data_IF_733343525606
#
_entry.id   IF_733343525606
#
_cell.length_a   1.000
_cell.length_b   1.000
_cell.length_c   1.000
_cell.angle_alpha   90.00
_cell.angle_beta   90.00
_cell.angle_gamma   90.00
#
_symmetry.space_group_name_H-M   'P 1'
#
loop_
_entity.id
_entity.type
_entity.pdbx_description
1 polymer ?
#
# COMPACT_ATOMS: atom_id res chain seq x y z
N UNK A 1 -14.69 16.53 11.09
CA UNK A 1 -14.10 15.74 9.81
C UNK A 1 -12.48 16.76 9.98
N UNK A 2 -11.02 16.47 10.06
CA UNK A 2 -10.06 17.22 10.33
C UNK A 2 -9.36 17.56 8.96
N UNK A 3 -10.05 17.94 7.91
CA UNK A 3 -9.70 18.73 6.66
C UNK A 3 -8.90 17.91 5.92
N UNK A 4 -8.41 16.60 6.05
CA UNK A 4 -7.51 15.89 5.12
C UNK A 4 -7.69 15.84 3.91
N UNK A 5 -7.40 15.86 2.67
CA UNK A 5 -7.78 15.65 1.49
C UNK A 5 -7.73 14.38 0.41
N UNK A 6 -6.48 13.92 1.04
CA UNK A 6 -6.09 12.20 0.95
C UNK A 6 -5.69 11.08 1.89
N UNK A 7 -5.63 9.78 2.03
CA UNK A 7 -5.13 9.07 2.91
C UNK A 7 -3.97 8.42 2.27
N UNK A 8 -3.10 8.28 3.28
CA UNK A 8 -1.90 6.84 2.94
C UNK A 8 -2.14 6.25 3.88
N UNK A 9 -1.86 4.94 3.66
CA UNK A 9 -2.42 3.81 4.81
C UNK A 9 -0.73 2.84 4.29
N UNK A 10 -0.37 2.34 5.76
CA UNK A 10 1.08 1.61 5.68
C UNK A 10 0.19 0.45 5.71
N UNK A 11 1.11 -0.50 4.91
CA UNK A 11 0.76 -2.49 5.68
C UNK A 11 1.94 -2.54 6.36
N UNK A 12 1.23 -3.17 7.63
CA UNK A 12 2.47 -3.79 8.51
C UNK A 12 3.65 -4.64 7.82
N UNK A 13 4.71 -4.64 8.41
CA UNK A 13 5.63 -5.35 7.47
C UNK A 13 7.07 -5.89 8.71
N UNK A 14 7.59 -6.91 8.37
CA UNK A 14 8.26 -7.17 9.91
C UNK A 14 9.70 -6.95 9.68
N UNK A 15 10.28 -6.56 8.44
CA UNK A 15 11.35 -5.58 8.08
C UNK A 15 11.61 -4.55 7.39
N UNK A 16 10.76 -3.29 8.08
CA UNK A 16 10.76 -2.13 7.55
C UNK A 16 11.83 -1.10 7.49
N UNK A 17 12.79 -1.58 6.88
CA UNK A 17 14.04 -0.86 6.47
C UNK A 17 14.10 0.26 6.36
N UNK A 18 13.19 0.50 5.35
CA UNK A 18 13.30 2.17 4.93
C UNK A 18 12.45 3.21 5.72
N UNK A 19 11.72 2.45 6.65
CA UNK A 19 11.04 3.72 7.67
C UNK A 19 11.85 3.99 8.90
N UNK A 20 11.46 5.03 8.84
CA UNK A 20 12.24 5.93 10.58
C UNK A 20 11.56 4.66 11.85
N UNK A 21 12.32 5.47 12.89
CA UNK A 21 12.65 4.66 14.24
C UNK A 21 10.40 4.77 14.36
N UNK A 22 9.88 5.73 14.74
CA UNK A 22 8.24 6.01 14.97
C UNK A 22 7.95 5.12 14.19
N UNK A 23 8.11 5.09 12.59
CA UNK A 23 7.08 4.06 11.89
C UNK A 23 7.47 2.45 11.79
N UNK A 24 8.84 2.23 12.29
CA UNK A 24 8.89 1.16 12.70
C UNK A 24 8.46 0.32 14.07
N UNK A 25 8.26 1.25 14.85
CA UNK A 25 7.18 1.25 15.84
C UNK A 25 5.87 1.14 15.78
N UNK A 26 5.95 1.71 14.97
CA UNK A 26 4.51 1.49 14.37
C UNK A 26 3.29 -0.01 13.58
N UNK A 27 4.45 -0.85 13.41
CA UNK A 27 4.84 -1.78 12.60
C UNK A 27 4.76 -3.10 13.83
N UNK A 28 5.58 -2.69 14.60
CA UNK A 28 5.93 -3.84 15.63
C UNK A 28 4.26 -3.67 16.83
N UNK A 29 3.68 -2.63 16.67
CA UNK A 29 2.33 -2.72 17.78
C UNK A 29 1.32 -3.89 16.83
N UNK A 30 1.23 -4.12 15.62
CA UNK A 30 0.31 -4.49 15.10
C UNK A 30 0.62 -5.21 14.17
N UNK A 31 1.95 -6.31 14.34
CA UNK A 31 2.55 -7.69 13.50
C UNK A 31 2.06 -8.77 13.81
N UNK A 32 1.58 -8.54 15.16
CA UNK A 32 1.60 -9.88 15.63
C UNK A 32 0.19 -10.37 15.39
N UNK A 33 -0.79 -9.46 14.89
CA UNK A 33 -2.34 -9.85 14.77
C UNK A 33 -2.86 -8.85 13.65
N UNK A 34 -1.22 -8.34 12.24
CA UNK A 34 -1.74 -8.11 11.00
C UNK A 34 -1.77 -9.20 10.00
N UNK A 35 -2.37 -9.06 9.03
CA UNK A 35 -2.77 -10.15 8.22
C UNK A 35 -3.21 -9.46 6.91
N UNK A 36 -3.23 -9.56 5.28
CA UNK A 36 -3.52 -9.33 4.47
C UNK A 36 -5.31 -9.07 4.26
N UNK A 37 -5.90 -10.43 4.64
CA UNK A 37 -6.82 -10.35 4.83
C UNK A 37 -7.76 -9.58 5.88
N UNK A 38 -7.13 -9.12 6.78
CA UNK A 38 -7.74 -8.37 8.15
C UNK A 38 -7.33 -6.33 7.59
N UNK A 39 -6.27 -6.64 6.35
CA UNK A 39 -6.09 -5.21 6.29
C UNK A 39 -7.31 -4.76 4.63
N UNK A 40 -7.49 -5.71 3.94
CA UNK A 40 -7.99 -5.67 2.82
C UNK A 40 -9.84 -5.33 3.39
N UNK A 41 -9.76 -6.01 4.72
CA UNK A 41 -11.18 -5.81 5.40
C UNK A 41 -11.32 -4.18 6.04
N UNK A 42 -10.19 -3.66 6.56
CA UNK A 42 -9.98 -2.31 6.74
C UNK A 42 -10.14 -1.37 5.97
N UNK A 43 -9.45 -2.06 4.58
CA UNK A 43 -9.68 -0.77 3.24
C UNK A 43 -10.98 -0.45 2.65
N UNK A 44 -11.72 -1.72 3.05
CA UNK A 44 -13.40 -1.62 2.58
C UNK A 44 -14.01 -0.75 3.41
N UNK A 45 -14.15 -0.81 4.88
CA UNK A 45 -14.53 0.15 5.93
C UNK A 45 -14.23 1.23 5.32
N UNK A 46 -13.44 1.86 5.53
CA UNK A 46 -12.49 3.35 5.51
C UNK A 46 -13.01 3.58 4.12
N UNK A 47 -13.17 2.97 3.11
CA UNK A 47 -13.89 3.56 1.66
C UNK A 47 -15.59 3.14 1.70
N UNK A 48 -15.99 2.79 2.48
CA UNK A 48 -17.54 2.68 2.88
C UNK A 48 -17.75 4.04 3.96
N UNK A 49 -17.03 4.44 4.84
CA UNK A 49 -17.22 5.25 5.40
C UNK A 49 -16.80 6.96 4.39
N UNK A 50 -15.94 6.71 3.59
CA UNK A 50 -15.57 8.10 2.79
C UNK A 50 -15.43 7.50 1.32
N UNK A 51 -16.34 7.49 0.24
CA UNK A 51 -16.48 7.03 -0.97
C UNK A 51 -15.41 7.57 -1.86
N UNK A 52 -15.35 9.22 -1.64
CA UNK A 52 -14.82 10.22 -2.41
C UNK A 52 -13.20 10.29 -2.32
N UNK A 53 -12.73 9.92 -0.79
CA UNK A 53 -11.44 10.27 -0.64
C UNK A 53 -10.24 9.33 -1.10
N UNK A 54 -9.74 10.37 -2.00
CA UNK A 54 -8.15 9.12 -2.51
C UNK A 54 -7.62 8.61 -1.53
N UNK A 55 -7.46 7.06 -1.69
CA UNK A 55 -6.98 6.68 -0.93
C UNK A 55 -5.53 5.90 -1.87
N UNK A 56 -3.84 5.91 -1.11
CA UNK A 56 -2.85 5.61 -1.20
C UNK A 56 -2.28 4.44 -0.71
N UNK A 57 -2.09 3.21 -0.65
CA UNK A 57 -1.13 2.15 0.11
C UNK A 57 0.19 2.61 0.40
N UNK A 58 1.20 2.41 1.31
CA UNK A 58 2.47 2.49 1.17
C UNK A 58 2.70 0.82 1.82
N UNK A 59 3.27 0.02 1.19
CA UNK A 59 3.91 -1.15 1.52
C UNK A 59 5.45 -1.78 0.86
N UNK A 60 5.71 -2.51 1.31
CA UNK A 60 6.75 -3.03 1.12
C UNK A 60 6.85 -4.54 0.01
N UNK A 61 7.77 -4.25 -1.15
CA UNK A 61 7.68 -5.23 -2.20
C UNK A 61 7.07 -6.87 -2.05
N UNK A 62 7.80 -6.81 -0.56
CA UNK A 62 8.16 -8.72 -0.23
C UNK A 62 6.00 -9.28 -0.18
N UNK A 63 5.45 -7.97 0.34
CA UNK A 63 4.16 -8.42 0.84
C UNK A 63 3.21 -8.33 -0.61
N UNK A 64 3.62 -7.75 -1.39
CA UNK A 64 2.99 -7.74 -2.96
C UNK A 64 3.07 -9.66 -3.64
N UNK A 65 4.54 -9.57 -3.69
CA UNK A 65 5.19 -10.65 -4.29
C UNK A 65 4.95 -11.75 -3.88
N UNK A 66 4.18 -11.80 -2.38
CA UNK A 66 4.29 -13.36 -1.45
C UNK A 66 2.68 -13.47 -1.44
N UNK A 67 1.68 -12.31 -2.02
CA UNK A 67 0.72 -12.85 -2.50
C UNK A 67 -0.12 -12.82 -4.04
N UNK A 68 1.36 -12.45 -4.81
CA UNK A 68 1.09 -12.50 -6.07
C UNK A 68 0.55 -11.28 -6.22
N UNK A 69 1.51 -10.55 -7.64
CA UNK A 69 1.69 -9.27 -7.79
C UNK A 69 0.41 -8.82 -8.35
N UNK A 70 -0.38 -9.55 -9.72
CA UNK A 70 -1.57 -9.62 -10.33
C UNK A 70 -2.60 -9.61 -9.09
N UNK A 71 -2.69 -10.93 -8.32
CA UNK A 71 -3.85 -10.42 -7.43
C UNK A 71 -4.02 -9.66 -6.18
N UNK A 72 -2.94 -9.12 -5.98
CA UNK A 72 -2.75 -7.89 -5.11
C UNK A 72 -3.34 -7.08 -5.91
N UNK A 73 -3.20 -6.29 -6.82
CA UNK A 73 -3.21 -4.95 -7.62
C UNK A 73 -4.96 -5.72 -8.03
N UNK A 74 -5.47 -6.92 -7.91
CA UNK A 74 -6.86 -6.74 -8.15
C UNK A 74 -7.87 -6.58 -6.88
N UNK A 75 -7.24 -7.06 -5.85
CA UNK A 75 -7.67 -7.53 -4.54
C UNK A 75 -7.66 -5.70 -4.06
N UNK A 76 -6.49 -4.86 -3.94
CA UNK A 76 -6.73 -3.18 -3.79
C UNK A 76 -7.80 -2.51 -4.19
N UNK A 77 -7.65 -3.00 -5.77
CA UNK A 77 -9.11 -2.16 -6.66
C UNK A 77 -10.28 -2.47 -6.19
N UNK A 78 -10.41 -3.37 -5.82
CA UNK A 78 -11.82 -4.00 -5.17
C UNK A 78 -12.01 -3.55 -3.87
N UNK A 79 -11.03 -3.16 -3.24
CA UNK A 79 -10.92 -2.42 -1.78
C UNK A 79 -10.95 -0.87 -1.65
N UNK A 80 -11.18 -0.16 -3.64
CA UNK A 80 -11.32 1.11 -3.57
C UNK A 80 -9.93 1.91 -3.55
N UNK A 81 -8.98 1.41 -3.10
CA UNK A 81 -7.57 2.04 -3.59
C UNK A 81 -7.46 2.74 -5.17
N UNK A 82 -6.62 3.53 -4.61
CA UNK A 82 -6.58 4.98 -6.23
C UNK A 82 -5.01 4.08 -6.55
N UNK A 83 -3.87 4.26 -5.73
CA UNK A 83 -3.02 4.22 -5.58
C UNK A 83 -1.99 2.88 -4.81
N UNK A 84 -0.83 2.99 -4.86
CA UNK A 84 0.27 2.25 -4.05
C UNK A 84 1.45 2.54 -4.62
N UNK A 85 2.06 3.12 -3.56
CA UNK A 85 3.92 3.04 -3.37
C UNK A 85 4.54 2.28 -2.96
N UNK A 86 5.44 1.39 -3.38
CA UNK A 86 5.80 0.41 -2.78
C UNK A 86 7.32 0.72 -2.16
N UNK A 87 7.61 0.83 -0.84
CA UNK A 87 8.64 1.60 -0.56
C UNK A 87 10.21 1.16 -0.91
N UNK A 88 10.18 0.11 -0.77
CA UNK A 88 11.89 -0.96 -1.03
C UNK A 88 11.66 -1.23 -2.36
N UNK A 89 11.11 -0.71 -3.54
CA UNK A 89 11.20 -0.92 -5.19
C UNK A 89 11.65 0.08 -5.59
N UNK A 90 13.26 0.24 -6.14
CA UNK A 90 13.45 1.08 -7.18
C UNK A 90 12.77 0.88 -8.32
N UNK A 91 13.01 2.80 -9.38
CA UNK A 91 12.44 3.18 -10.50
C UNK A 91 12.86 1.82 -11.68
N UNK A 92 14.11 1.37 -11.44
CA UNK A 92 14.38 0.35 -12.20
C UNK A 92 13.98 -1.07 -12.43
N UNK A 93 13.13 -1.56 -11.39
CA UNK A 93 12.66 -2.36 -11.16
C UNK A 93 10.89 -2.21 -11.10
N UNK A 94 10.53 -0.97 -11.51
CA UNK A 94 9.08 -1.28 -12.03
C UNK A 94 8.21 -2.05 -13.03
N UNK A 95 9.02 -2.88 -13.91
CA UNK A 95 8.22 -3.89 -14.90
C UNK A 95 7.77 -4.98 -14.31
N UNK A 96 8.48 -5.47 -12.64
CA UNK A 96 8.09 -6.47 -12.17
C UNK A 96 6.43 -5.67 -11.69
N UNK A 97 5.66 -4.48 -11.75
CA UNK A 97 4.54 -4.30 -10.74
C UNK A 97 3.60 -3.50 -12.08
N UNK A 98 4.03 -2.74 -13.16
CA UNK A 98 3.35 -1.62 -13.79
C UNK A 98 2.47 -1.99 -14.70
N UNK A 99 2.69 -2.96 -15.02
CA UNK A 99 1.70 -3.81 -16.30
C UNK A 99 0.56 -4.26 -15.45
N UNK A 100 0.43 -4.71 -14.08
CA UNK A 100 -0.34 -5.42 -13.26
C UNK A 100 -1.53 -3.86 -12.72
N UNK A 101 -0.64 -3.16 -12.39
CA UNK A 101 -0.80 -1.53 -12.03
C UNK A 101 -2.15 -1.07 -13.08
N UNK A 102 -1.22 -1.04 -14.60
CA UNK A 102 -2.28 -0.48 -15.50
C UNK A 102 -3.17 -1.59 -15.65
N UNK A 103 -3.42 -3.00 -15.72
CA UNK A 103 -4.12 -3.69 -15.76
C UNK A 103 -5.96 -3.27 -15.28
N UNK A 104 -5.31 -2.78 -13.69
CA UNK A 104 -6.41 -3.15 -12.51
C UNK A 104 -6.49 -1.44 -11.92
N UNK A 105 -5.89 -0.78 -12.99
CA UNK A 105 -6.26 0.97 -13.07
C UNK A 105 -5.85 1.69 -11.27
N UNK A 106 -4.39 0.81 -10.70
CA UNK A 106 -3.83 1.56 -9.80
C UNK A 106 -2.66 2.17 -10.33
N UNK A 107 -2.74 3.55 -9.55
CA UNK A 107 -1.74 4.17 -10.23
C UNK A 107 -0.48 3.66 -8.96
N UNK A 108 0.82 3.64 -9.89
CA UNK A 108 1.88 3.44 -9.34
C UNK A 108 2.33 4.66 -8.47
N UNK A 109 2.98 4.50 -7.91
CA UNK A 109 3.64 5.99 -7.79
C UNK A 109 4.87 5.47 -7.05
N UNK A 110 6.07 6.41 -6.87
CA UNK A 110 7.59 6.12 -7.32
C UNK A 110 8.01 7.44 -6.17
N UNK A 111 8.79 7.18 -5.44
CA UNK A 111 9.73 8.00 -5.32
C UNK A 111 10.87 8.71 -5.91
N UNK A 112 10.51 10.46 -5.84
CA UNK A 112 11.58 10.94 -6.58
C UNK A 112 12.89 11.48 -5.54
N UNK A 113 13.95 10.81 -5.25
CA UNK A 113 15.29 11.61 -4.61
C UNK A 113 15.74 12.96 -5.26
N UNK A 114 16.07 14.33 -4.64
CA UNK A 114 16.53 14.79 -5.23
C UNK A 114 17.96 14.92 -5.96
N UNK A 115 18.67 13.40 -6.03
CA UNK A 115 19.69 13.07 -6.36
C UNK A 115 19.58 11.76 -7.22
#
# INVERSE_FOLDING_TARGET
>A
ASGVNALELGFAFSDPVADGITIQASHLRVLKHASMAKNFQLLKKIRDYNHDIPIGLLAYANLIFSYGVDGFYAQIKECGIDSVLIADMPLIEKELVIKSAQKHQIKQIFIASPN
#
